data_IF_579661625707
#
_entry.id   IF_579661625707
#
_cell.length_a   1.000
_cell.length_b   1.000
_cell.length_c   1.000
_cell.angle_alpha   90.00
_cell.angle_beta   90.00
_cell.angle_gamma   90.00
#
_symmetry.space_group_name_H-M   'P 1'
#
loop_
_entity.id
_entity.type
_entity.pdbx_description
1 polymer ?
#
# COMPACT_ATOMS: atom_id res chain seq x y z
N UNK A 1 -6.43 2.47 7.52
CA UNK A 1 -6.69 1.14 8.48
C UNK A 1 -6.36 -0.27 7.67
N UNK A 2 -6.06 -0.28 6.24
CA UNK A 2 -5.57 -1.13 5.46
C UNK A 2 -4.06 -1.11 6.04
N UNK A 3 -3.71 -0.53 5.52
CA UNK A 3 -2.18 -0.39 4.91
C UNK A 3 -1.40 -0.15 6.57
N UNK A 4 -2.62 0.77 7.41
CA UNK A 4 -1.77 0.66 9.22
C UNK A 4 -1.95 -1.05 9.51
N UNK A 5 -2.86 -1.31 9.07
CA UNK A 5 -2.48 -3.02 9.64
C UNK A 5 -1.45 -3.91 9.04
N UNK A 6 -1.58 -3.78 7.66
CA UNK A 6 -0.51 -4.43 6.36
C UNK A 6 1.24 -3.96 6.76
N UNK A 7 1.02 -2.51 7.10
CA UNK A 7 2.96 -2.00 7.82
C UNK A 7 2.98 -3.27 9.02
N UNK A 8 1.78 -3.72 10.20
CA UNK A 8 2.66 -4.00 11.01
C UNK A 8 3.42 -5.81 10.85
N UNK A 9 2.41 -5.81 9.77
CA UNK A 9 2.63 -7.46 9.77
C UNK A 9 3.80 -8.42 8.40
N UNK A 10 4.29 -6.81 8.08
CA UNK A 10 5.28 -7.00 7.32
C UNK A 10 6.43 -6.39 7.77
N UNK A 11 7.50 -7.38 7.44
CA UNK A 11 8.52 -6.87 8.68
C UNK A 11 9.74 -6.01 7.60
N UNK A 12 10.51 -5.05 7.88
CA UNK A 12 11.32 -4.36 7.20
C UNK A 12 12.02 -5.30 6.41
N UNK A 13 12.64 -5.03 5.27
CA UNK A 13 13.00 -5.25 4.09
C UNK A 13 12.05 -6.44 3.40
N UNK A 14 10.90 -6.64 3.41
CA UNK A 14 9.97 -7.57 3.09
C UNK A 14 8.96 -6.98 1.99
N UNK A 15 8.72 -7.81 1.08
CA UNK A 15 7.62 -7.50 0.00
C UNK A 15 6.37 -8.40 0.64
N UNK A 16 5.71 -6.87 0.24
CA UNK A 16 3.91 -7.09 0.33
C UNK A 16 3.39 -7.28 -1.39
N UNK A 17 2.63 -7.97 -1.87
CA UNK A 17 2.13 -8.12 -3.09
C UNK A 17 0.71 -8.25 -2.69
N UNK A 18 0.13 -7.14 -3.66
CA UNK A 18 -1.59 -7.12 -3.46
C UNK A 18 -2.12 -7.51 -4.77
N UNK A 19 -2.96 -8.25 -4.74
CA UNK A 19 -3.98 -8.52 -6.45
C UNK A 19 -5.17 -7.78 -5.89
N UNK A 20 -5.81 -6.98 -6.77
CA UNK A 20 -6.97 -6.57 -6.75
C UNK A 20 -7.65 -6.23 -8.05
N UNK A 21 -9.25 -6.41 -7.69
CA UNK A 21 -9.75 -6.26 -8.60
C UNK A 21 -11.08 -5.06 -8.68
N UNK A 22 -11.06 -4.01 -7.78
CA UNK A 22 -11.23 -2.78 -7.66
C UNK A 22 -10.63 -1.86 -7.54
N UNK A 23 -8.85 -1.64 -7.75
CA UNK A 23 -8.18 -0.84 -7.81
C UNK A 23 -7.18 -0.79 -8.97
N UNK A 24 -6.86 -0.23 -10.11
CA UNK A 24 -5.65 -0.40 -10.80
C UNK A 24 -4.17 -0.10 -9.79
N UNK A 25 -3.01 -0.26 -10.67
CA UNK A 25 -1.93 -0.07 -10.14
C UNK A 25 -1.78 1.46 -9.70
N UNK A 26 -2.48 2.73 -10.37
CA UNK A 26 -2.00 4.13 -10.12
C UNK A 26 -2.80 4.15 -9.22
N UNK A 27 -3.96 3.45 -8.91
CA UNK A 27 -4.63 3.68 -7.11
C UNK A 27 -4.20 3.44 -6.60
N UNK A 28 -3.57 2.07 -6.03
CA UNK A 28 -2.81 1.36 -5.47
C UNK A 28 -1.51 2.20 -5.00
N UNK A 29 -0.66 2.33 -5.37
CA UNK A 29 0.74 3.44 -5.46
C UNK A 29 0.25 4.62 -4.71
N UNK A 30 -1.18 5.51 -5.34
CA UNK A 30 -1.32 6.66 -4.31
C UNK A 30 -1.89 6.27 -3.01
N UNK A 31 -2.56 5.36 -2.64
CA UNK A 31 -3.02 4.64 -1.92
C UNK A 31 -1.67 4.84 -0.51
N UNK A 32 -0.77 3.71 -1.03
CA UNK A 32 0.82 3.70 -0.11
C UNK A 32 1.05 5.19 -0.17
N UNK A 33 1.43 6.20 -0.85
CA UNK A 33 2.02 7.59 -0.98
C UNK A 33 1.07 8.24 0.10
N UNK A 34 -0.34 8.18 0.20
CA UNK A 34 -0.89 8.65 1.45
C UNK A 34 -0.63 8.03 2.68
N UNK A 35 -0.62 6.81 3.01
CA UNK A 35 0.25 5.75 3.66
C UNK A 35 1.57 6.64 4.29
N UNK A 36 2.38 6.49 3.47
CA UNK A 36 3.93 6.95 4.16
C UNK A 36 3.32 8.71 4.49
N UNK A 37 3.31 9.32 3.74
CA UNK A 37 3.17 10.84 4.15
C UNK A 37 2.79 11.05 5.26
N UNK A 38 1.33 9.98 5.61
CA UNK A 38 0.61 10.04 7.30
C UNK A 38 1.87 9.69 8.20
N UNK A 39 2.41 8.68 7.63
CA UNK A 39 3.80 8.52 8.80
C UNK A 39 4.84 9.14 8.97
N UNK A 40 5.37 9.98 8.40
CA UNK A 40 6.23 10.85 8.09
C UNK A 40 5.68 11.97 8.78
N UNK A 41 4.28 12.43 8.62
CA UNK A 41 4.02 13.81 9.43
C UNK A 41 3.16 13.77 10.35
N UNK A 42 3.60 12.29 11.06
CA UNK A 42 3.32 12.20 12.31
C UNK A 42 4.46 12.27 13.16
N UNK A 43 5.51 12.12 12.51
CA UNK A 43 7.30 12.45 13.41
C UNK A 43 7.32 13.85 13.62
N UNK A 44 6.52 15.01 13.58
CA UNK A 44 6.76 16.41 13.54
C UNK A 44 5.63 16.67 14.42
N UNK A 45 4.73 16.19 15.11
CA UNK A 45 3.97 16.96 16.72
C UNK A 45 4.86 17.14 17.89
N UNK A 46 5.46 18.00 18.45
CA UNK A 46 6.01 18.24 19.63
C UNK A 46 4.62 18.46 20.98
N UNK A 47 5.19 16.96 21.82
CA UNK A 47 4.39 17.85 23.59
C UNK A 47 2.69 16.86 23.45
N UNK A 48 2.53 15.63 23.53
CA UNK A 48 1.74 14.53 24.46
C UNK A 48 2.04 13.76 24.94
N UNK A 49 2.03 13.02 26.59
CA UNK A 49 2.40 11.52 26.26
C UNK A 49 1.24 11.10 26.26
N UNK A 50 0.66 9.81 25.22
CA UNK A 50 -0.38 9.10 24.93
C UNK A 50 0.27 7.64 24.33
N UNK A 51 -0.31 6.87 25.01
CA UNK A 51 0.43 5.49 24.89
C UNK A 51 0.17 4.80 23.79
N UNK A 52 1.49 4.99 22.55
CA UNK A 52 1.12 4.81 21.10
C UNK A 52 2.54 4.38 20.42
N UNK A 53 3.18 3.42 21.35
CA UNK A 53 4.53 2.51 20.91
C UNK A 53 4.72 2.30 19.91
N UNK A 54 3.92 2.17 18.62
CA UNK A 54 4.35 1.39 17.70
C UNK A 54 4.60 2.21 16.25
N UNK A 55 4.07 3.80 15.79
CA UNK A 55 3.75 4.71 15.15
C UNK A 55 5.45 5.30 14.51
N UNK A 56 6.17 5.66 15.34
CA UNK A 56 7.26 6.39 15.34
C UNK A 56 8.48 5.96 14.30
N UNK A 57 8.58 4.82 14.41
CA UNK A 57 9.73 3.84 13.62
C UNK A 57 9.04 2.95 12.11
N UNK A 58 7.97 3.05 11.94
CA UNK A 58 7.49 2.34 10.62
C UNK A 58 7.88 2.91 9.46
N UNK A 59 8.84 1.89 8.68
CA UNK A 59 9.37 1.58 7.67
C UNK A 59 8.34 2.34 6.07
N UNK A 60 8.48 3.37 5.17
CA UNK A 60 7.55 3.40 4.15
C UNK A 60 7.13 2.10 3.56
N UNK A 61 6.90 2.51 2.42
CA UNK A 61 6.29 0.66 1.49
C UNK A 61 6.50 1.58 0.41
N UNK A 62 7.56 1.19 -0.47
CA UNK A 62 8.21 1.54 -2.12
C UNK A 62 7.42 0.75 -3.08
N UNK A 63 7.22 1.27 -4.42
CA UNK A 63 6.84 0.32 -5.75
C UNK A 63 7.96 -0.05 -6.12
N UNK A 64 7.98 -1.45 -6.27
CA UNK A 64 9.06 -2.15 -7.12
C UNK A 64 9.00 -2.67 -8.16
N UNK A 65 7.29 -3.60 -8.45
CA UNK A 65 7.14 -3.62 -9.85
C UNK A 65 5.66 -4.14 -9.67
N UNK A 66 5.47 -4.19 -10.75
CA UNK A 66 3.49 -4.96 -11.32
C UNK A 66 3.60 -5.65 -12.35
N UNK A 67 2.68 -6.94 -12.44
CA UNK A 67 2.24 -7.39 -13.80
C UNK A 67 1.70 -6.47 -14.41
N UNK A 68 2.36 -6.24 -15.50
CA UNK A 68 2.65 -5.54 -17.18
C UNK A 68 1.00 -5.08 -17.83
N UNK A 69 0.32 -7.47 -17.61
CA UNK A 69 -1.00 -7.52 -18.71
C UNK A 69 -1.48 -8.47 -17.95
N UNK A 70 -2.94 -8.28 -17.66
CA UNK A 70 -3.77 -9.32 -17.14
C UNK A 70 -4.34 -9.53 -18.84
N UNK A 71 -4.99 -11.30 -18.72
CA UNK A 71 -6.06 -11.35 -19.65
C UNK A 71 -7.43 -10.38 -19.51
N UNK A 72 -7.97 -9.87 -20.28
CA UNK A 72 -9.02 -9.32 -20.53
C UNK A 72 -10.28 -9.95 -21.14
N UNK A 73 -10.83 -10.89 -20.06
CA UNK A 73 -12.12 -11.05 -20.12
C UNK A 73 -13.40 -10.38 -20.42
N UNK A 74 -13.80 -10.00 -21.68
CA UNK A 74 -15.12 -9.22 -22.02
C UNK A 74 -16.19 -10.38 -21.66
N UNK A 75 -17.23 -9.80 -20.94
CA UNK A 75 -18.32 -10.53 -20.65
C UNK A 75 -19.55 -9.66 -21.02
N UNK A 76 -20.12 -10.02 -22.12
CA UNK A 76 -21.65 -9.34 -22.40
C UNK A 76 -21.35 -7.86 -22.71
N UNK A 77 -20.29 -7.27 -23.87
CA UNK A 77 -19.46 -6.12 -24.77
C UNK A 77 -19.04 -5.43 -23.57
N UNK A 78 -18.68 -5.79 -22.42
CA UNK A 78 -18.40 -4.96 -20.73
C UNK A 78 -16.81 -5.28 -20.16
N UNK A 79 -16.13 -5.09 -20.34
CA UNK A 79 -14.60 -5.52 -20.14
C UNK A 79 -14.78 -5.61 -18.48
N UNK A 80 -14.57 -7.12 -17.92
CA UNK A 80 -14.62 -6.76 -16.41
C UNK A 80 -13.11 -6.56 -15.84
N UNK A 81 -13.96 -5.88 -14.74
CA UNK A 81 -12.70 -6.02 -13.46
C UNK A 81 -11.25 -5.59 -13.61
N UNK A 82 -11.09 -4.78 -13.78
CA UNK A 82 -9.45 -4.08 -13.68
C UNK A 82 -8.56 -5.00 -12.21
N UNK A 83 -8.28 -5.75 -12.81
CA UNK A 83 -7.31 -6.72 -12.12
C UNK A 83 -5.85 -5.92 -12.28
N UNK A 84 -5.65 -5.67 -10.80
CA UNK A 84 -4.29 -5.58 -11.14
C UNK A 84 -3.27 -6.08 -9.51
N UNK A 85 -1.58 -6.46 -10.30
CA UNK A 85 -1.20 -7.21 -8.79
C UNK A 85 0.58 -5.78 -8.78
N UNK A 86 0.20 -5.77 -7.86
CA UNK A 86 1.36 -4.86 -7.46
C UNK A 86 2.66 -5.22 -6.27
N UNK A 87 3.83 -5.17 -6.29
CA UNK A 87 4.23 -5.28 -5.26
C UNK A 87 5.17 -3.53 -5.02
N UNK A 88 5.44 -3.80 -3.34
CA UNK A 88 5.66 -3.00 -2.61
C UNK A 88 6.72 -3.70 -1.40
N UNK A 89 8.51 -2.72 -1.49
CA UNK A 89 8.82 -2.78 -0.52
C UNK A 89 8.85 -2.37 0.36
N UNK A 90 9.18 -3.01 1.89
CA UNK A 90 8.80 -2.00 3.16
C UNK A 90 10.38 -2.08 3.45
N UNK A 91 11.12 -0.63 3.30
CA UNK A 91 12.25 -0.10 3.73
C UNK A 91 12.31 -0.86 4.85
#
# INVERSE_FOLDING_TARGET
MYWDSVSRLVAPGGIFVVTSCNNTKDELIREVDAYNQRVLGASQEPDTPKDQDISRDSPPFHYINHVRSYPTFMFGGSVGSRVATVAFLRS
#
